data_IF_185665223780
#
_entry.id   IF_185665223780
#
_cell.length_a   1.000
_cell.length_b   1.000
_cell.length_c   1.000
_cell.angle_alpha   90.00
_cell.angle_beta   90.00
_cell.angle_gamma   90.00
#
_symmetry.space_group_name_H-M   'P 1'
#
loop_
_entity.id
_entity.type
_entity.pdbx_description
1 polymer ?
#
# COMPACT_ATOMS: atom_id res chain seq x y z
N UNK A 1 2.36 -5.62 7.92
CA UNK A 1 1.85 -4.18 8.79
C UNK A 1 0.24 -3.79 7.94
N UNK A 2 0.06 -3.53 9.15
CA UNK A 2 -1.96 -3.12 9.23
C UNK A 2 -1.60 -2.20 7.24
N UNK A 3 -3.03 -2.69 6.80
CA UNK A 3 -3.22 -1.95 6.01
C UNK A 3 -4.52 -0.64 6.25
N UNK A 4 -4.46 0.57 6.23
CA UNK A 4 -5.60 1.47 6.80
C UNK A 4 -5.33 3.05 6.75
N UNK A 5 -6.34 3.48 7.03
CA UNK A 5 -6.53 4.94 6.99
C UNK A 5 -5.40 6.04 7.81
N UNK A 6 -4.16 5.28 7.58
CA UNK A 6 -2.78 5.87 8.17
C UNK A 6 -2.74 7.67 7.57
N UNK A 7 -3.60 8.86 8.34
CA UNK A 7 -3.99 10.25 8.01
C UNK A 7 -2.51 10.50 7.26
N UNK A 8 -1.34 9.93 7.30
CA UNK A 8 -0.44 10.55 6.38
C UNK A 8 0.40 9.37 5.88
N UNK A 9 1.16 9.57 4.77
CA UNK A 9 2.17 8.55 4.29
C UNK A 9 3.09 8.06 5.40
N UNK A 10 3.03 6.91 4.78
CA UNK A 10 3.99 6.11 5.52
C UNK A 10 4.55 5.66 4.73
N UNK A 11 6.50 5.30 5.81
CA UNK A 11 7.51 4.61 4.80
C UNK A 11 7.89 3.36 5.64
N UNK A 12 8.28 2.02 4.79
CA UNK A 12 8.78 1.32 5.54
C UNK A 12 9.56 0.90 5.00
N UNK A 13 11.05 0.25 5.65
CA UNK A 13 11.96 -0.28 5.00
C UNK A 13 11.74 -2.00 5.42
N UNK A 14 12.39 -2.79 3.99
CA UNK A 14 11.93 -4.00 4.53
C UNK A 14 13.03 -4.61 4.01
N UNK A 15 13.65 -5.59 5.06
CA UNK A 15 14.99 -6.13 4.66
C UNK A 15 15.01 -6.97 3.46
N UNK A 16 16.30 -7.20 2.69
CA UNK A 16 16.17 -7.93 1.63
C UNK A 16 15.78 -9.21 1.71
N UNK A 17 14.99 -9.93 0.74
CA UNK A 17 14.42 -11.04 1.13
C UNK A 17 12.78 -11.29 1.44
N UNK A 18 13.59 -10.60 2.38
CA UNK A 18 11.60 -10.31 3.38
C UNK A 18 10.63 -10.17 2.90
N UNK A 19 9.63 -10.29 3.31
CA UNK A 19 7.95 -10.20 2.94
C UNK A 19 7.58 -8.93 2.88
N UNK A 20 6.73 -8.02 2.41
CA UNK A 20 6.08 -6.98 2.89
C UNK A 20 4.12 -8.01 2.69
N UNK A 21 3.92 -8.15 3.84
CA UNK A 21 2.30 -8.26 4.43
C UNK A 21 1.45 -7.45 4.66
N UNK A 22 0.38 -6.61 3.99
CA UNK A 22 -0.38 -5.88 4.36
C UNK A 22 -1.65 -6.44 4.70
N UNK A 23 -2.20 -5.88 5.91
CA UNK A 23 -3.71 -6.78 6.41
C UNK A 23 -4.66 -5.77 6.64
N UNK A 24 -5.72 -5.93 6.47
CA UNK A 24 -6.67 -5.17 6.64
C UNK A 24 -8.48 -5.56 6.98
N UNK A 25 -8.98 -5.34 8.10
CA UNK A 25 -10.28 -5.82 8.51
C UNK A 25 -11.13 -4.26 9.01
N UNK A 26 -12.09 -3.77 8.17
CA UNK A 26 -12.53 -2.57 8.05
C UNK A 26 -14.27 -3.19 8.51
N UNK A 27 -14.82 -4.91 8.67
CA UNK A 27 -15.81 -4.90 9.14
C UNK A 27 -16.71 -4.93 7.73
N UNK A 28 -17.59 -3.79 7.15
CA UNK A 28 -18.36 -3.35 5.82
C UNK A 28 -18.53 -2.00 5.70
N UNK A 29 -17.81 -1.15 6.23
CA UNK A 29 -17.66 0.07 6.51
C UNK A 29 -16.61 0.93 5.75
N UNK A 30 -15.92 0.52 5.29
CA UNK A 30 -14.49 1.24 4.54
C UNK A 30 -13.71 -0.06 3.23
N UNK A 31 -13.46 -0.16 2.45
CA UNK A 31 -13.30 -0.91 1.43
C UNK A 31 -11.72 -0.42 0.88
N UNK A 32 -10.57 -1.39 0.67
CA UNK A 32 -9.52 -1.10 0.73
C UNK A 32 -8.97 -2.08 -0.94
N UNK A 33 -7.77 -1.39 -1.21
CA UNK A 33 -7.50 -2.12 -2.35
C UNK A 33 -5.45 -1.76 -2.19
N UNK A 34 -5.03 -2.24 -3.05
CA UNK A 34 -3.72 -1.65 -3.49
C UNK A 34 -3.30 -1.95 -4.90
N UNK A 35 -3.22 -0.46 -4.95
CA UNK A 35 -2.35 -0.16 -6.27
C UNK A 35 -0.94 0.23 -5.74
N UNK A 36 -0.40 -0.33 -6.84
CA UNK A 36 0.81 0.19 -7.51
C UNK A 36 0.81 1.40 -8.23
N UNK A 37 2.19 2.35 -7.47
CA UNK A 37 2.38 3.79 -8.86
C UNK A 37 3.52 3.90 -8.65
N UNK A 38 3.53 4.89 -9.72
CA UNK A 38 5.29 5.11 -10.43
C UNK A 38 5.74 6.21 -9.47
N UNK A 39 5.13 6.85 -8.80
CA UNK A 39 5.63 7.46 -7.60
C UNK A 39 4.95 7.75 -6.27
N UNK A 40 5.64 7.83 -5.10
CA UNK A 40 4.82 8.75 -3.96
C UNK A 40 3.57 9.62 -3.91
N UNK A 41 2.93 9.38 -5.26
CA UNK A 41 1.61 10.83 -5.50
C UNK A 41 0.47 9.99 -5.89
N UNK A 42 -0.56 10.26 -5.07
CA UNK A 42 -2.23 9.74 -5.21
C UNK A 42 -2.64 10.33 -6.11
N UNK A 43 -2.16 11.30 -7.30
CA UNK A 43 -2.46 11.75 -8.59
C UNK A 43 -2.05 10.88 -9.56
N UNK A 44 -1.02 9.98 -9.27
CA UNK A 44 -0.73 8.69 -10.51
C UNK A 44 -1.51 7.64 -10.54
N UNK A 45 -1.75 7.30 -11.46
CA UNK A 45 -2.26 6.17 -12.57
C UNK A 45 -1.27 4.75 -11.75
N UNK A 46 -1.82 3.77 -11.42
CA UNK A 46 -1.09 2.61 -11.12
C UNK A 46 -2.17 1.22 -11.54
N UNK A 47 -1.46 0.08 -11.33
CA UNK A 47 -1.78 -0.74 -10.81
C UNK A 47 -2.27 -1.25 -10.24
N UNK A 48 -3.45 -2.05 -10.12
CA UNK A 48 -4.57 -2.65 -9.32
C UNK A 48 -3.91 -4.30 -8.91
N UNK A 49 -3.31 -4.23 -8.03
CA UNK A 49 -2.57 -5.63 -7.44
C UNK A 49 -3.43 -6.09 -6.66
N UNK A 50 -4.41 -5.82 -5.73
CA UNK A 50 -5.48 -6.32 -5.06
C UNK A 50 -6.54 -5.97 -5.31
N UNK A 51 -7.50 -6.36 -5.00
CA UNK A 51 -9.10 -6.24 -5.50
C UNK A 51 -9.62 -5.67 -4.17
N UNK A 52 -10.88 -4.56 -4.38
CA UNK A 52 -11.54 -3.72 -3.36
C UNK A 52 -12.40 -4.81 -2.48
N UNK A 53 -11.83 -4.69 -1.29
CA UNK A 53 -12.30 -5.45 -0.44
C UNK A 53 -12.30 -4.95 0.85
N UNK A 54 -13.54 -5.07 2.14
CA UNK A 54 -13.27 -4.78 3.54
C UNK A 54 -12.36 -5.30 4.01
N UNK A 55 -12.23 -6.73 3.65
CA UNK A 55 -11.29 -7.81 4.54
C UNK A 55 -10.23 -8.59 3.82
N UNK A 56 -8.49 -7.65 3.57
CA UNK A 56 -8.03 -8.84 2.93
C UNK A 56 -6.31 -8.49 3.50
N UNK A 57 -5.40 -9.45 2.80
CA UNK A 57 -4.12 -9.79 2.96
C UNK A 57 -3.76 -9.75 1.84
N UNK A 58 -2.60 -8.80 1.38
CA UNK A 58 -1.82 -8.90 0.32
C UNK A 58 -0.37 -8.97 1.09
N UNK A 59 0.45 -10.17 0.42
CA UNK A 59 1.91 -10.31 0.53
C UNK A 59 2.85 -10.21 -0.85
N UNK A 60 3.58 -9.62 -0.64
CA UNK A 60 4.99 -9.69 -1.77
C UNK A 60 6.18 -9.42 -1.89
N UNK A 61 6.83 -9.55 -2.35
CA UNK A 61 8.61 -9.82 -2.00
C UNK A 61 9.02 -9.09 -3.77
N UNK A 62 9.91 -8.48 -3.17
CA UNK A 62 10.94 -7.66 -4.23
C UNK A 62 12.36 -7.49 -4.35
N UNK A 63 12.63 -7.26 -5.10
CA UNK A 63 14.20 -6.72 -5.24
C UNK A 63 14.41 -5.92 -4.37
N UNK A 64 15.88 -5.51 -4.45
CA UNK A 64 16.37 -4.14 -3.60
C UNK A 64 15.75 -2.90 -4.37
N UNK A 65 14.99 -1.42 -3.81
CA UNK A 65 14.85 -0.83 -4.36
C UNK A 65 13.63 0.06 -3.52
N UNK A 66 13.02 0.85 -4.52
CA UNK A 66 11.95 1.86 -3.68
C UNK A 66 10.64 1.43 -4.31
N UNK A 67 9.34 1.42 -4.11
CA UNK A 67 8.25 0.82 -4.68
C UNK A 67 7.03 1.56 -3.90
N UNK A 68 6.20 1.65 -4.34
CA UNK A 68 5.26 3.17 -4.18
C UNK A 68 3.80 2.07 -3.95
N UNK A 69 3.05 2.57 -2.83
CA UNK A 69 1.40 1.80 -3.16
C UNK A 69 0.02 2.58 -2.60
N UNK A 70 -0.68 2.78 -3.09
CA UNK A 70 -1.78 3.76 -2.94
C UNK A 70 -3.04 2.65 -2.22
N UNK A 71 -4.11 3.11 -1.68
CA UNK A 71 -5.47 2.56 -1.48
C UNK A 71 -5.99 3.59 -2.98
N UNK A 72 -6.92 3.33 -4.10
CA UNK A 72 -7.57 4.44 -4.96
C UNK A 72 -9.31 4.51 -4.95
N UNK A 73 -9.53 3.76 -3.45
CA UNK A 73 -11.16 4.62 -3.52
C UNK A 73 -10.90 5.58 -2.67
N UNK A 74 -12.58 6.42 -2.99
CA UNK A 74 -12.44 7.88 -2.82
C UNK A 74 -12.51 7.80 -1.46
N UNK A 75 -11.62 9.49 -1.41
CA UNK A 75 -10.83 9.91 0.17
C UNK A 75 -10.13 9.25 1.02
N UNK A 76 -9.48 7.78 0.39
CA UNK A 76 -8.31 7.60 0.63
C UNK A 76 -7.19 8.37 -0.03
N UNK A 77 -6.37 7.96 -0.30
CA UNK A 77 -4.99 8.38 -1.25
C UNK A 77 -5.43 10.41 -1.76
N UNK A 78 -6.54 10.56 -2.22
CA UNK A 78 -6.92 11.72 -2.65
C UNK A 78 -6.82 12.44 -1.71
N UNK A 79 -7.08 12.24 -0.17
CA UNK A 79 -7.12 13.34 1.06
C UNK A 79 -5.49 12.96 1.50
N UNK A 80 -4.79 12.67 1.16
CA UNK A 80 -3.12 12.20 1.77
C UNK A 80 -3.10 10.73 2.43
N UNK A 81 -4.23 9.91 2.54
CA UNK A 81 -4.02 8.38 3.28
C UNK A 81 -3.59 7.77 3.05
N UNK A 82 -3.17 6.70 3.37
CA UNK A 82 -3.16 5.14 2.39
C UNK A 82 -1.78 5.35 1.25
N UNK A 83 -1.05 6.30 1.87
CA UNK A 83 0.42 6.38 0.30
C UNK A 83 1.05 5.67 1.27
N UNK A 84 1.96 4.71 0.84
CA UNK A 84 3.05 3.75 1.20
C UNK A 84 4.46 3.77 0.43
N UNK A 85 4.99 4.29 0.82
CA UNK A 85 6.53 3.95 0.61
C UNK A 85 7.00 2.84 1.16
N UNK A 86 7.74 2.28 0.34
CA UNK A 86 8.59 0.63 0.69
C UNK A 86 9.73 0.80 0.15
N UNK A 87 11.02 0.59 1.12
CA UNK A 87 12.17 0.76 0.77
C UNK A 87 12.53 -0.62 1.32
N UNK A 88 13.18 -1.58 -0.41
CA UNK A 88 13.58 -2.65 0.01
C UNK A 88 14.80 -2.51 0.24
N UNK A 89 15.59 -2.99 1.23
CA UNK A 89 17.01 -3.25 1.34
C UNK A 89 17.65 -4.02 0.70
N UNK A 90 19.53 -3.18 0.50
CA UNK A 90 19.96 -4.29 -0.50
C UNK A 90 20.73 -5.78 0.52
N UNK A 91 20.57 -6.78 0.18
CA UNK A 91 21.12 -8.00 -0.01
C UNK A 91 22.96 -7.37 0.18
#
# INVERSE_FOLDING_TARGET
>A
MTWGPNPAPVTVDVPCGAPLTLTWDTGSDLMHNVVSIPAADCSKDGQLLFGTTSKGTWTTTFPPGTYFYKCSEEGHCSKGHMLLTVNALAC
#
